data_IF_553312526548
#
_entry.id   IF_553312526548
#
_cell.length_a   1.000
_cell.length_b   1.000
_cell.length_c   1.000
_cell.angle_alpha   90.00
_cell.angle_beta   90.00
_cell.angle_gamma   90.00
#
_symmetry.space_group_name_H-M   'P 1'
#
loop_
_entity.id
_entity.type
_entity.pdbx_description
1 polymer ?
#
# COMPACT_ATOMS: atom_id res chain seq x y z
N UNK A 1 -21.81 7.39 -2.52
CA UNK A 1 -20.94 6.84 -3.18
C UNK A 1 -20.70 5.49 -2.26
N UNK A 2 -21.09 4.49 -2.35
CA UNK A 2 -20.45 3.17 -1.85
C UNK A 2 -18.93 3.26 -1.66
N UNK A 3 -18.10 3.17 -0.80
CA UNK A 3 -16.82 3.04 -0.63
C UNK A 3 -16.40 1.34 -0.35
N UNK A 4 -16.46 1.45 -2.21
CA UNK A 4 -16.02 -0.59 -1.38
C UNK A 4 -14.58 -0.53 -0.61
N UNK A 5 -14.80 -1.84 0.03
CA UNK A 5 -13.62 -2.02 0.86
C UNK A 5 -13.24 -3.67 0.63
N UNK A 6 -11.76 -3.47 0.47
CA UNK A 6 -11.47 -4.69 -0.41
C UNK A 6 -10.15 -5.11 1.17
N UNK A 7 -11.02 -6.17 1.39
CA UNK A 7 -9.95 -6.78 2.74
C UNK A 7 -8.01 -6.86 2.91
N UNK A 8 -7.75 -6.78 1.31
CA UNK A 8 -6.29 -6.80 1.20
C UNK A 8 -5.84 -5.89 0.33
N UNK A 9 -6.61 -4.62 0.80
CA UNK A 9 -6.02 -3.90 -0.25
C UNK A 9 -4.69 -3.07 0.55
N UNK A 10 -4.48 -3.06 2.04
CA UNK A 10 -2.93 -2.64 2.62
C UNK A 10 -1.71 -3.74 2.30
N UNK A 11 -2.28 -4.93 1.80
CA UNK A 11 -0.87 -5.85 1.67
C UNK A 11 -0.82 -5.45 -0.05
N UNK A 12 -1.73 -5.43 -0.83
CA UNK A 12 -1.89 -4.83 -2.36
C UNK A 12 -0.92 -3.62 -2.43
N UNK A 13 -0.92 -2.86 -2.32
CA UNK A 13 -0.34 -0.99 -1.79
C UNK A 13 1.25 -1.93 -1.18
N UNK A 14 1.23 -2.27 -0.29
CA UNK A 14 2.62 -2.97 0.48
C UNK A 14 3.60 -3.54 -1.00
N UNK A 15 3.03 -4.73 -1.74
CA UNK A 15 3.47 -5.38 -3.03
C UNK A 15 3.90 -4.38 -4.16
N UNK A 16 2.95 -3.19 -4.67
CA UNK A 16 3.11 -2.12 -5.61
C UNK A 16 4.67 -1.72 -4.87
N UNK A 17 4.52 -1.16 -3.41
CA UNK A 17 5.91 -0.33 -2.91
C UNK A 17 7.33 -1.49 -2.78
N UNK A 18 7.04 -2.55 -2.76
CA UNK A 18 8.15 -3.57 -2.45
C UNK A 18 8.61 -4.12 -4.23
N UNK A 19 7.51 -3.75 -4.89
CA UNK A 19 8.25 -4.02 -6.44
C UNK A 19 8.09 -4.93 -6.48
N UNK A 20 6.71 -6.28 -6.09
CA UNK A 20 6.49 -7.35 -6.61
C UNK A 20 5.92 -7.55 -6.84
N UNK A 21 6.00 -7.39 -8.42
CA UNK A 21 5.23 -7.06 -9.99
C UNK A 21 4.67 -8.85 -10.24
N UNK A 22 4.87 -9.74 -10.22
CA UNK A 22 4.09 -11.25 -10.22
C UNK A 22 3.02 -10.91 -9.49
N UNK A 23 3.04 -10.86 -7.84
CA UNK A 23 1.90 -10.99 -6.89
C UNK A 23 1.13 -9.60 -6.92
N UNK A 24 1.45 -8.84 -7.88
CA UNK A 24 0.55 -7.25 -8.13
C UNK A 24 -0.16 -7.86 -8.90
N UNK A 25 0.49 -8.70 -9.87
CA UNK A 25 -0.60 -9.46 -11.20
C UNK A 25 -1.70 -10.18 -10.48
N UNK A 26 -1.23 -10.85 -10.04
CA UNK A 26 -2.25 -11.58 -8.98
C UNK A 26 -3.12 -11.07 -8.45
N UNK A 27 -3.21 -10.36 -7.39
CA UNK A 27 -3.78 -9.15 -6.93
C UNK A 27 -4.93 -8.86 -7.30
N UNK A 28 -4.01 -8.23 -8.49
CA UNK A 28 -5.52 -7.13 -9.29
C UNK A 28 -6.34 -8.47 -10.34
N UNK A 29 -6.24 -9.73 -10.33
CA UNK A 29 -6.98 -10.64 -10.93
C UNK A 29 -8.01 -11.06 -10.04
N UNK A 30 -7.44 -10.75 -8.40
CA UNK A 30 -8.53 -11.43 -7.58
C UNK A 30 -9.55 -10.06 -7.10
N UNK A 31 -8.99 -8.75 -7.21
CA UNK A 31 -9.51 -7.79 -6.84
C UNK A 31 -10.85 -7.83 -7.88
N UNK A 32 -10.16 -8.04 -9.30
CA UNK A 32 -11.30 -7.89 -10.40
C UNK A 32 -12.69 -9.00 -10.25
N UNK A 33 -11.91 -10.27 -9.79
CA UNK A 33 -12.81 -11.06 -9.50
C UNK A 33 -13.97 -11.10 -8.03
N UNK A 34 -12.98 -9.69 -6.99
CA UNK A 34 -14.16 -9.53 -6.15
C UNK A 34 -15.20 -8.73 -6.15
N UNK A 35 -14.81 -7.62 -7.48
CA UNK A 35 -15.79 -6.59 -7.82
C UNK A 35 -17.30 -7.48 -8.37
N UNK A 36 -16.86 -8.47 -8.53
CA UNK A 36 -18.11 -9.65 -9.24
C UNK A 36 -18.84 -10.35 -8.13
N UNK A 37 -18.33 -10.20 -6.73
CA UNK A 37 -18.72 -10.81 -5.89
C UNK A 37 -20.15 -9.66 -5.10
N UNK A 38 -19.57 -8.38 -5.36
CA UNK A 38 -20.42 -7.51 -4.90
C UNK A 38 -21.83 -7.34 -5.36
N UNK A 39 -22.62 -6.82 -4.48
CA UNK A 39 -23.82 -6.64 -5.13
C UNK A 39 -24.97 -5.45 -4.22
N UNK A 40 -24.91 -4.44 -4.79
CA UNK A 40 -24.71 -3.98 -6.33
C UNK A 40 -23.72 -3.63 -6.44
N UNK A 41 -22.78 -3.67 -7.37
CA UNK A 41 -21.74 -2.75 -8.24
C UNK A 41 -21.67 -2.59 -9.66
N UNK A 42 -21.19 -1.20 -10.06
CA UNK A 42 -21.04 -0.95 -11.36
C UNK A 42 -20.27 -0.54 -11.62
N UNK A 43 -19.66 -0.65 -12.76
CA UNK A 43 -18.53 -0.25 -13.51
C UNK A 43 -17.81 1.22 -12.92
N UNK A 44 -19.07 2.24 -12.89
CA UNK A 44 -18.29 3.12 -12.03
C UNK A 44 -17.88 3.14 -10.25
N UNK A 45 -18.40 2.36 -10.01
CA UNK A 45 -18.04 2.12 -8.48
C UNK A 45 -16.69 1.07 -8.55
N UNK A 46 -16.20 0.61 -9.36
CA UNK A 46 -15.17 -0.08 -10.29
C UNK A 46 -14.09 0.70 -10.19
N UNK A 47 -14.03 2.15 -11.22
CA UNK A 47 -13.43 2.85 -11.67
C UNK A 47 -13.19 3.84 -10.66
N UNK A 48 -14.17 4.01 -9.52
CA UNK A 48 -13.88 5.66 -8.23
C UNK A 48 -12.70 4.38 -7.29
N UNK A 49 -13.06 2.76 -7.10
CA UNK A 49 -12.21 2.46 -6.24
C UNK A 49 -10.62 2.24 -7.11
N UNK A 50 -10.71 1.77 -8.12
CA UNK A 50 -9.25 1.80 -8.76
C UNK A 50 -8.44 3.13 -8.74
N UNK A 51 -9.37 4.36 -8.86
CA UNK A 51 -8.77 5.41 -8.99
C UNK A 51 -8.23 5.91 -6.91
N UNK A 52 -8.69 5.42 -6.34
CA UNK A 52 -8.40 5.81 -4.92
C UNK A 52 -7.02 4.87 -4.66
N UNK A 53 -7.44 3.82 -5.11
CA UNK A 53 -5.73 2.81 -4.77
C UNK A 53 -4.60 3.83 -5.82
N UNK A 54 -4.71 4.22 -6.89
CA UNK A 54 -3.82 4.78 -7.89
C UNK A 54 -3.42 6.38 -7.31
N UNK A 55 -4.51 6.90 -6.46
CA UNK A 55 -4.10 8.02 -5.42
C UNK A 55 -3.03 7.41 -4.32
N UNK A 56 -3.30 6.55 -3.81
CA UNK A 56 -2.14 6.07 -2.77
C UNK A 56 -1.13 5.43 -3.37
N UNK A 57 -0.80 5.21 -4.52
CA UNK A 57 0.44 4.76 -5.49
C UNK A 57 1.44 5.73 -5.79
N UNK A 58 0.05 7.14 -6.24
CA UNK A 58 1.10 8.33 -6.31
C UNK A 58 1.66 9.35 -5.00
N UNK A 59 0.80 9.26 -4.23
CA UNK A 59 1.04 9.22 -2.77
C UNK A 59 2.72 8.74 -2.22
N UNK A 60 2.56 6.94 -2.69
CA UNK A 60 3.96 6.66 -2.36
C UNK A 60 5.17 7.25 -3.29
N UNK A 61 4.96 7.00 -4.76
CA UNK A 61 5.31 7.56 -5.63
C UNK A 61 6.47 9.14 -5.55
N UNK A 62 5.20 9.78 -4.90
CA UNK A 62 5.98 11.54 -4.76
C UNK A 62 6.70 11.46 -3.86
N UNK A 63 6.78 10.56 -2.50
CA UNK A 63 7.63 10.39 -1.64
C UNK A 63 8.93 9.79 -1.86
N UNK A 64 9.38 8.77 -3.11
CA UNK A 64 10.17 8.01 -3.32
C UNK A 64 10.85 9.48 -4.73
N UNK A 65 10.06 9.58 -5.52
CA UNK A 65 10.87 10.28 -6.79
C UNK A 65 11.03 12.11 -6.28
N UNK A 66 11.13 12.84 -4.92
CA UNK A 66 10.90 13.67 -4.72
C UNK A 66 11.99 14.64 -4.87
N UNK A 67 13.11 13.97 -6.24
CA UNK A 67 14.38 14.93 -6.17
C UNK A 67 14.36 15.28 -7.51
N UNK A 68 13.93 14.12 -8.52
CA UNK A 68 14.20 14.51 -9.81
C UNK A 68 13.50 14.68 -11.06
N UNK A 69 12.23 13.94 -10.97
CA UNK A 69 11.82 14.43 -12.18
C UNK A 69 9.82 14.33 -11.73
N UNK A 70 9.39 15.68 -12.71
CA UNK A 70 8.38 15.91 -12.86
C UNK A 70 7.71 15.04 -14.00
N UNK A 71 8.34 14.19 -14.86
CA UNK A 71 8.02 13.91 -16.11
C UNK A 71 6.26 13.01 -16.10
N UNK A 72 6.49 12.23 -14.51
CA UNK A 72 5.60 11.45 -14.28
C UNK A 72 3.61 11.87 -13.59
N UNK A 73 4.12 13.40 -13.64
CA UNK A 73 3.20 14.57 -13.69
C UNK A 73 1.94 14.97 -14.93
N UNK A 74 2.87 14.39 -15.77
CA UNK A 74 2.21 15.10 -17.18
C UNK A 74 1.79 13.86 -17.97
N UNK A 75 1.39 12.62 -16.67
CA UNK A 75 0.78 11.67 -17.46
C UNK A 75 -0.33 12.07 -17.99
N UNK A 76 -1.11 11.50 -19.15
CA UNK A 76 -2.59 12.07 -20.00
C UNK A 76 -3.30 12.11 -18.96
N UNK A 77 -4.34 12.99 -19.14
CA UNK A 77 -5.45 12.95 -18.25
C UNK A 77 -6.22 11.24 -18.04
N UNK A 78 -5.79 11.10 -16.89
CA UNK A 78 -6.04 9.62 -16.43
C UNK A 78 -7.59 9.71 -16.74
N UNK A 79 -8.65 10.55 -15.73
CA UNK A 79 -9.64 10.74 -16.02
C UNK A 79 -10.03 10.65 -17.39
N UNK A 80 -10.01 11.23 -18.10
CA UNK A 80 -10.22 11.26 -19.69
C UNK A 80 -10.25 10.28 -20.64
N UNK A 81 -8.62 9.38 -19.91
CA UNK A 81 -8.73 7.70 -20.51
C UNK A 81 -10.05 6.97 -19.99
N UNK A 82 -9.99 6.85 -18.67
CA UNK A 82 -11.53 5.89 -17.93
C UNK A 82 -12.23 6.14 -17.93
N UNK A 83 -13.04 7.65 -18.50
CA UNK A 83 -13.88 8.07 -19.46
C UNK A 83 -14.08 6.89 -20.84
N UNK A 84 -13.19 7.07 -20.86
CA UNK A 84 -13.27 5.87 -22.32
C UNK A 84 -13.53 4.58 -22.43
N UNK A 85 -12.91 4.04 -21.50
CA UNK A 85 -13.36 2.30 -20.99
C UNK A 85 -15.04 2.08 -20.50
N UNK A 86 -15.64 1.43 -21.47
CA UNK A 86 -16.95 0.86 -21.30
C UNK A 86 -17.31 -0.18 -20.89
N UNK A 87 -16.25 -1.51 -20.85
CA UNK A 87 -15.77 -2.66 -20.31
C UNK A 87 -15.27 -2.79 -18.61
N UNK A 88 -15.47 -4.27 -18.21
CA UNK A 88 -15.01 -4.44 -16.93
C UNK A 88 -13.48 -5.19 -17.42
N UNK A 89 -13.57 -5.80 -18.76
CA UNK A 89 -11.85 -6.10 -19.19
C UNK A 89 -11.20 -5.29 -19.73
N UNK A 90 -11.43 -3.89 -20.02
CA UNK A 90 -10.97 -2.61 -20.51
C UNK A 90 -10.44 -1.94 -19.38
N UNK A 91 -11.13 -1.85 -18.31
CA UNK A 91 -10.85 -1.37 -17.01
C UNK A 91 -10.11 -2.35 -16.20
N UNK A 92 -9.92 -3.47 -16.18
CA UNK A 92 -8.98 -4.42 -15.56
C UNK A 92 -7.58 -4.41 -16.10
N UNK A 93 -7.54 -4.09 -17.77
CA UNK A 93 -6.58 -4.00 -18.69
C UNK A 93 -5.47 -2.67 -18.49
N UNK A 94 -6.40 -1.66 -18.46
CA UNK A 94 -5.54 -0.03 -17.72
C UNK A 94 -5.42 0.01 -16.65
N UNK A 95 -6.01 -0.49 -15.51
CA UNK A 95 -5.60 -0.58 -14.00
C UNK A 95 -4.05 -1.70 -14.31
N UNK A 96 -4.45 -2.74 -14.90
CA UNK A 96 -2.84 -4.03 -14.41
C UNK A 96 -1.97 -3.16 -14.91
N UNK A 97 -1.92 -2.74 -16.27
CA UNK A 97 -0.61 -1.86 -17.00
C UNK A 97 -0.26 -1.10 -16.35
N UNK A 98 -1.16 -0.15 -15.41
CA UNK A 98 -0.96 0.76 -14.60
C UNK A 98 -0.04 0.50 -13.36
N UNK A 99 -0.46 -0.21 -12.67
CA UNK A 99 -0.29 -0.85 -11.39
C UNK A 99 1.01 -1.79 -11.55
N UNK A 100 1.32 -2.25 -12.80
CA UNK A 100 2.76 -3.29 -12.94
C UNK A 100 3.67 -1.87 -13.86
N UNK A 101 2.96 -1.23 -14.05
CA UNK A 101 4.32 0.07 -14.57
C UNK A 101 5.01 0.90 -12.83
N UNK A 102 3.96 0.92 -12.32
CA UNK A 102 4.19 2.26 -10.94
C UNK A 102 5.08 0.98 -9.98
N UNK A 103 5.06 -0.64 -9.65
CA UNK A 103 5.51 -1.32 -9.05
C UNK A 103 6.79 -1.49 -10.05
N UNK A 104 7.06 -1.41 -11.13
CA UNK A 104 8.50 -1.35 -11.91
C UNK A 104 9.31 -0.46 -11.61
N UNK A 105 8.74 1.02 -11.34
CA UNK A 105 8.87 1.98 -10.90
C UNK A 105 9.73 2.14 -10.06
N UNK A 106 9.08 1.29 -8.71
CA UNK A 106 9.55 1.61 -6.94
C UNK A 106 10.32 0.71 -6.97
N UNK A 107 10.13 -0.58 -7.42
CA UNK A 107 11.34 -1.79 -7.40
C UNK A 107 12.77 -0.99 -7.44
N UNK A 108 13.25 -0.11 -8.00
CA UNK A 108 14.48 0.46 -8.42
C UNK A 108 14.49 1.17 -6.90
N UNK A 109 13.16 1.52 -6.36
CA UNK A 109 13.73 2.99 -5.53
C UNK A 109 13.54 2.09 -3.94
N UNK A 110 12.84 1.01 -3.82
CA UNK A 110 12.30 0.54 -2.63
C UNK A 110 13.71 0.47 -1.71
N UNK A 111 13.28 0.60 -0.50
CA UNK A 111 14.39 0.59 0.85
C UNK A 111 13.94 -1.12 1.19
N UNK A 112 12.54 -1.37 0.92
CA UNK A 112 12.01 -2.52 1.44
C UNK A 112 12.91 -3.69 0.58
N UNK A 113 13.77 -3.67 -0.58
CA UNK A 113 14.74 -4.82 -0.86
C UNK A 113 16.33 -4.65 -0.33
N UNK A 114 16.39 -4.08 0.26
CA UNK A 114 17.91 -3.83 0.99
C UNK A 114 18.24 -3.62 2.31
N UNK A 115 17.15 -3.95 2.83
CA UNK A 115 17.48 -3.98 4.38
C UNK A 115 17.33 -5.71 5.28
N UNK A 116 18.02 -5.78 6.34
CA UNK A 116 17.59 -7.28 6.96
C UNK A 116 15.76 -7.19 7.25
N UNK A 117 15.05 -8.51 7.06
CA UNK A 117 13.93 -8.54 7.39
C UNK A 117 13.13 -7.77 8.51
N UNK A 118 13.52 -7.82 9.67
CA UNK A 118 13.11 -6.91 11.14
C UNK A 118 13.01 -5.48 10.65
N UNK A 119 14.32 -4.76 9.80
CA UNK A 119 14.35 -3.35 9.33
C UNK A 119 13.37 -2.89 8.23
N UNK A 120 12.90 -4.00 7.67
CA UNK A 120 11.95 -4.05 6.82
C UNK A 120 10.64 -3.68 7.50
N UNK A 121 10.10 -4.53 8.29
CA UNK A 121 8.58 -4.67 9.00
C UNK A 121 9.03 -3.59 10.12
N UNK A 122 9.97 -3.21 10.97
CA UNK A 122 10.37 -1.76 11.94
C UNK A 122 9.85 -0.26 10.05
N UNK A 123 10.86 -0.07 9.52
CA UNK A 123 9.79 0.93 8.29
C UNK A 123 8.32 0.69 8.19
N UNK A 124 7.86 -0.54 7.94
CA UNK A 124 6.59 -0.26 7.30
C UNK A 124 5.84 0.20 8.63
N UNK A 125 6.37 -0.35 10.24
CA UNK A 125 5.28 0.31 11.12
C UNK A 125 5.58 1.84 11.31
N UNK A 126 6.92 2.53 10.89
CA UNK A 126 7.05 3.71 10.89
C UNK A 126 6.30 4.26 10.42
N UNK A 127 6.37 4.18 9.38
CA UNK A 127 5.29 4.77 7.83
C UNK A 127 3.77 4.25 7.90
N UNK A 128 3.16 3.11 8.60
CA UNK A 128 1.83 3.31 8.97
C UNK A 128 1.26 2.84 10.03
N UNK A 129 2.09 3.38 11.26
CA UNK A 129 1.77 3.29 12.54
C UNK A 129 0.47 3.89 13.36
N UNK A 130 -0.47 4.58 12.16
CA UNK A 130 -1.98 5.43 11.78
C UNK A 130 -2.81 3.94 11.82
N UNK A 131 -2.73 3.10 10.93
CA UNK A 131 -3.30 2.37 10.63
C UNK A 131 -3.74 1.34 11.80
N UNK A 132 -4.98 0.63 12.16
CA UNK A 132 -4.87 -0.58 12.75
C UNK A 132 -3.57 -1.82 12.46
N UNK A 133 -2.97 -2.09 12.80
CA UNK A 133 -1.46 -3.02 12.44
C UNK A 133 -1.38 -3.76 13.18
N UNK A 134 -1.77 -5.32 13.33
CA UNK A 134 -1.60 -6.57 14.21
C UNK A 134 -0.30 -7.09 13.79
N UNK A 135 0.19 -7.97 14.65
CA UNK A 135 0.96 -9.03 14.56
C UNK A 135 0.72 -9.89 13.39
N UNK A 136 -0.23 -10.75 13.63
CA UNK A 136 -1.08 -11.28 12.67
C UNK A 136 -0.89 -10.70 10.92
N UNK A 137 -1.29 -9.43 10.90
CA UNK A 137 -1.08 -8.50 9.40
C UNK A 137 0.01 -8.91 9.25
N UNK A 138 0.96 -8.16 10.12
CA UNK A 138 2.80 -8.00 9.68
C UNK A 138 2.92 -9.85 9.09
N UNK A 139 2.88 -11.01 9.57
CA UNK A 139 3.72 -12.31 10.15
C UNK A 139 2.96 -12.48 8.55
N UNK A 140 1.51 -12.35 8.11
CA UNK A 140 1.11 -12.31 6.69
C UNK A 140 1.61 -11.73 5.75
N UNK A 141 2.14 -10.45 5.65
CA UNK A 141 2.33 -9.50 4.74
C UNK A 141 4.07 -9.79 4.49
N UNK A 142 4.84 -10.64 5.59
CA UNK A 142 5.78 -10.71 5.35
C UNK A 142 5.98 -12.05 5.07
N UNK A 143 4.95 -12.94 5.10
CA UNK A 143 4.99 -14.38 4.59
C UNK A 143 5.79 -15.13 6.00
N UNK A 144 5.77 -14.81 6.99
CA UNK A 144 5.60 -15.11 8.56
C UNK A 144 5.07 -16.31 9.16
N UNK A 145 5.21 -17.05 10.22
CA UNK A 145 4.65 -17.59 11.26
C UNK A 145 4.55 -16.57 12.48
N UNK A 146 3.95 -16.18 12.60
CA UNK A 146 3.32 -15.41 14.08
C UNK A 146 4.05 -15.54 15.08
N UNK A 147 4.27 -16.99 15.55
CA UNK A 147 5.21 -17.21 16.40
C UNK A 147 7.03 -16.89 16.38
N UNK A 148 7.38 -16.89 15.13
CA UNK A 148 8.40 -16.72 14.54
C UNK A 148 8.25 -15.43 14.22
N UNK A 149 7.93 -14.60 13.91
CA UNK A 149 7.76 -13.09 13.59
C UNK A 149 7.99 -12.45 15.10
N UNK A 150 7.43 -12.88 16.46
CA UNK A 150 7.28 -12.75 17.30
C UNK A 150 8.65 -12.85 18.23
N UNK A 151 9.26 -13.84 18.13
CA UNK A 151 10.57 -14.38 18.62
C UNK A 151 11.71 -13.30 18.07
N UNK A 152 11.40 -13.81 16.45
CA UNK A 152 12.71 -12.73 15.94
C UNK A 152 12.44 -11.20 15.64
N UNK A 153 11.28 -10.92 16.00
CA UNK A 153 11.58 -9.27 16.44
C UNK A 153 12.15 -8.44 18.04
N UNK A 154 11.49 -9.48 19.03
CA UNK A 154 12.23 -9.82 20.02
C UNK A 154 13.48 -9.61 20.36
N UNK A 155 14.22 -10.82 19.28
CA UNK A 155 15.46 -10.68 19.47
C UNK A 155 16.27 -9.48 18.78
N UNK A 156 15.46 -9.07 17.68
CA UNK A 156 16.61 -8.26 16.95
C UNK A 156 16.19 -7.02 17.59
N UNK A 157 14.96 -6.33 17.98
CA UNK A 157 15.39 -5.13 18.28
C UNK A 157 15.30 -4.79 20.06
N UNK A 158 15.55 -6.00 20.67
CA UNK A 158 14.82 -5.87 22.06
C UNK A 158 13.32 -6.38 23.03
N UNK A 159 12.34 -5.35 22.35
CA UNK A 159 10.96 -5.39 22.99
C UNK A 159 10.03 -6.43 21.46
N UNK A 160 8.85 -6.25 22.61
CA UNK A 160 7.94 -7.09 22.18
C UNK A 160 7.05 -5.89 20.79
N UNK A 161 6.66 -6.77 19.71
CA UNK A 161 5.98 -5.69 18.72
C UNK A 161 4.88 -4.86 18.95
N UNK A 162 4.65 -5.59 20.04
CA UNK A 162 2.89 -4.37 20.43
C UNK A 162 3.73 -3.34 21.18
N UNK A 163 4.04 -3.41 21.91
CA UNK A 163 5.36 -2.74 22.39
C UNK A 163 5.69 -1.09 22.08
N UNK A 164 6.66 -1.69 20.52
CA UNK A 164 7.50 -1.20 19.79
C UNK A 164 6.63 -0.17 19.04
N UNK A 165 5.17 -1.28 18.45
CA UNK A 165 4.20 -0.37 18.00
C UNK A 165 3.89 1.00 18.78
N UNK A 166 3.58 0.74 20.34
CA UNK A 166 2.95 1.83 21.59
C UNK A 166 3.70 2.90 21.15
N UNK A 167 5.63 2.47 21.54
CA UNK A 167 6.60 3.78 21.58
C UNK A 167 6.33 4.65 20.31
N UNK A 168 6.39 3.98 19.36
CA UNK A 168 6.33 4.83 18.08
C UNK A 168 4.75 5.78 17.95
N UNK A 169 3.60 5.61 18.25
CA UNK A 169 2.34 6.05 18.45
C UNK A 169 2.92 6.91 19.21
N UNK A 170 3.39 6.71 20.73
CA UNK A 170 3.64 7.75 21.62
C UNK A 170 4.70 8.87 21.49
N UNK A 171 5.52 8.71 20.86
CA UNK A 171 6.78 9.43 20.46
C UNK A 171 6.16 10.66 19.02
N UNK A 172 5.28 9.79 18.62
CA UNK A 172 4.14 10.88 17.77
C UNK A 172 3.74 11.71 18.03
N UNK A 173 2.67 11.14 19.17
CA UNK A 173 1.67 11.97 19.62
C UNK A 173 2.28 13.00 20.61
N UNK A 174 3.59 13.14 21.11
CA UNK A 174 4.45 14.05 21.57
C UNK A 174 4.81 15.18 20.66
N UNK A 175 5.41 14.47 19.74
CA UNK A 175 6.11 15.50 18.72
C UNK A 175 4.89 16.14 18.09
N UNK A 176 3.47 15.61 17.68
CA UNK A 176 2.18 16.57 17.48
C UNK A 176 1.41 17.73 18.80
N UNK A 177 1.71 16.85 19.78
CA UNK A 177 1.54 17.92 21.00
C UNK A 177 2.60 19.25 20.97
N UNK A 178 3.75 18.75 20.89
CA UNK A 178 4.85 20.04 20.86
C UNK A 178 4.79 21.06 20.27
N UNK A 179 4.74 20.68 18.81
CA UNK A 179 4.44 21.22 17.57
C UNK A 179 3.41 21.50 17.11
N UNK A 180 1.97 21.20 17.84
CA UNK A 180 0.71 22.12 17.53
C UNK A 180 0.61 23.39 18.40
N UNK A 181 0.22 24.36 17.93
CA UNK A 181 -0.39 25.34 18.67
C UNK A 181 -1.78 25.40 18.98
N UNK A 182 -2.37 24.43 19.40
CA UNK A 182 -3.94 24.19 19.46
C UNK A 182 -4.28 23.79 20.96
N UNK A 183 -3.92 24.73 21.62
CA UNK A 183 -4.88 24.56 22.98
C UNK A 183 -6.22 23.32 22.63
#
# INVERSE_FOLDING_TARGET
PSSISWEKQDEFLFRIESGEGEVVREMVEELFSYYLTLTPCTLWDVKCHCEQLTYHCHTVLNYYLKKTDDSWKASPNMQAIVNTLFSSDEVKAYYMQFFLNITSLLKKQSVYNTGELIDQIQLYIQRNYQKNITQEFIASLFYLNRSYLSQLFKKQTGQKFVDYLNDIRMNKAKELLIHSDRK
#
